data_IF_150040665437
#
_entry.id   IF_150040665437
#
_cell.length_a   1.000
_cell.length_b   1.000
_cell.length_c   1.000
_cell.angle_alpha   90.00
_cell.angle_beta   90.00
_cell.angle_gamma   90.00
#
_symmetry.space_group_name_H-M   'P 1'
#
loop_
_entity.id
_entity.type
_entity.pdbx_description
1 polymer ?
#
# COMPACT_ATOMS: atom_id res chain seq x y z
N UNK A 1 47.79 -26.98 -13.37
CA UNK A 1 46.46 -28.02 -13.56
C UNK A 1 45.40 -28.11 -14.77
N UNK A 2 44.57 -27.30 -14.98
CA UNK A 2 43.68 -27.40 -15.74
C UNK A 2 44.56 -27.87 -17.40
N UNK A 3 45.79 -27.39 -18.05
CA UNK A 3 46.20 -27.51 -19.25
C UNK A 3 46.73 -28.56 -19.74
N UNK A 4 46.82 -29.85 -19.03
CA UNK A 4 47.40 -31.25 -19.58
C UNK A 4 45.72 -32.05 -19.87
N UNK A 5 45.02 -31.58 -19.57
CA UNK A 5 43.75 -31.89 -20.36
C UNK A 5 43.37 -32.13 -21.43
N UNK A 6 42.45 -33.12 -22.29
CA UNK A 6 42.17 -33.09 -23.39
C UNK A 6 41.19 -31.52 -23.43
N UNK A 7 41.51 -31.13 -25.24
CA UNK A 7 40.43 -30.00 -25.71
C UNK A 7 38.80 -29.72 -25.07
N UNK A 8 38.62 -31.06 -25.45
CA UNK A 8 36.96 -30.97 -24.93
C UNK A 8 36.91 -31.49 -23.58
N UNK A 9 37.61 -31.67 -22.53
CA UNK A 9 37.03 -32.05 -20.95
C UNK A 9 37.26 -30.29 -20.69
N UNK A 10 38.48 -29.59 -21.10
CA UNK A 10 38.17 -27.99 -20.95
C UNK A 10 37.32 -27.22 -21.13
N UNK A 11 36.96 -27.63 -22.23
CA UNK A 11 35.54 -26.87 -23.21
C UNK A 11 34.21 -27.55 -22.28
N UNK A 12 34.04 -28.66 -22.05
CA UNK A 12 33.12 -29.02 -21.40
C UNK A 12 32.96 -28.72 -19.80
N UNK A 13 34.40 -28.39 -18.56
CA UNK A 13 34.47 -27.67 -17.59
C UNK A 13 34.34 -26.40 -17.94
N UNK A 14 33.94 -25.58 -18.69
CA UNK A 14 33.96 -24.46 -19.17
C UNK A 14 32.64 -24.06 -19.09
N UNK A 15 31.70 -24.89 -19.99
CA UNK A 15 30.43 -24.83 -20.18
C UNK A 15 29.43 -24.91 -19.07
N UNK A 16 29.87 -25.90 -18.10
CA UNK A 16 29.27 -26.20 -17.10
C UNK A 16 29.39 -25.07 -15.80
N UNK A 17 30.80 -24.54 -15.71
CA UNK A 17 30.97 -23.59 -14.82
C UNK A 17 30.10 -21.86 -15.27
N UNK A 18 29.56 -21.97 -16.72
CA UNK A 18 28.98 -20.62 -17.23
C UNK A 18 27.30 -21.18 -16.58
N UNK A 19 26.86 -22.63 -16.88
CA UNK A 19 25.98 -22.91 -16.49
C UNK A 19 25.60 -22.68 -15.06
N UNK A 20 26.70 -23.11 -14.23
CA UNK A 20 26.33 -22.94 -12.86
C UNK A 20 26.47 -20.88 -12.30
N UNK A 21 27.10 -20.25 -13.14
CA UNK A 21 27.09 -19.04 -12.94
C UNK A 21 25.57 -18.46 -13.51
N UNK A 22 25.18 -18.82 -14.23
CA UNK A 22 23.98 -18.45 -14.92
C UNK A 22 22.56 -18.83 -13.64
N UNK A 23 22.88 -20.03 -13.02
CA UNK A 23 22.00 -20.64 -12.39
C UNK A 23 21.81 -19.73 -11.58
N UNK A 24 23.31 -19.64 -10.62
CA UNK A 24 23.02 -18.79 -9.73
C UNK A 24 22.80 -17.52 -9.83
N UNK A 25 23.23 -16.95 -10.49
CA UNK A 25 22.42 -15.77 -11.11
C UNK A 25 20.65 -14.98 -11.22
N UNK A 26 20.12 -16.27 -11.81
CA UNK A 26 18.80 -17.10 -11.96
C UNK A 26 18.34 -16.59 -11.07
N UNK A 27 18.82 -17.40 -10.03
CA UNK A 27 18.52 -17.54 -8.67
C UNK A 27 18.21 -16.77 -7.51
N UNK A 28 19.31 -16.07 -7.78
CA UNK A 28 19.47 -14.79 -7.11
C UNK A 28 18.67 -13.41 -7.53
N UNK A 29 17.89 -13.05 -8.97
CA UNK A 29 17.16 -12.80 -9.67
C UNK A 29 15.77 -12.90 -9.18
N UNK A 30 15.64 -14.18 -8.88
CA UNK A 30 14.07 -14.65 -9.03
C UNK A 30 13.39 -14.42 -7.30
N UNK A 31 14.80 -14.70 -6.43
CA UNK A 31 14.77 -14.56 -4.81
C UNK A 31 14.44 -12.59 -4.77
N UNK A 32 15.32 -11.58 -5.09
CA UNK A 32 15.21 -10.79 -5.29
C UNK A 32 13.95 -9.70 -5.50
N UNK A 33 13.37 -10.34 -6.87
CA UNK A 33 12.28 -9.86 -7.38
C UNK A 33 11.09 -9.99 -6.27
N UNK A 34 10.73 -11.43 -5.76
CA UNK A 34 9.67 -12.07 -4.35
C UNK A 34 10.15 -11.11 -3.46
N UNK A 35 11.03 -10.98 -3.10
CA UNK A 35 11.32 -9.88 -1.72
C UNK A 35 10.89 -8.17 -2.11
N UNK A 36 11.20 -7.58 -3.21
CA UNK A 36 10.65 -6.29 -3.68
C UNK A 36 9.21 -6.12 -3.57
N UNK A 37 8.40 -7.42 -4.49
CA UNK A 37 6.80 -7.65 -4.26
C UNK A 37 6.16 -7.42 -2.77
N UNK A 38 7.01 -7.98 -2.04
CA UNK A 38 6.52 -8.48 -0.88
C UNK A 38 6.72 -6.84 0.38
N UNK A 39 7.77 -6.25 0.19
CA UNK A 39 8.39 -5.37 0.73
C UNK A 39 6.97 -4.27 -0.07
N UNK A 40 6.98 -4.03 -1.57
CA UNK A 40 6.14 -2.79 -1.88
C UNK A 40 4.68 -3.11 -1.31
N UNK A 41 4.24 -4.06 -1.29
CA UNK A 41 2.66 -4.65 -0.54
C UNK A 41 2.93 -4.33 0.34
N UNK A 42 3.70 -4.51 1.67
CA UNK A 42 3.86 -3.83 2.98
C UNK A 42 4.06 -2.45 3.07
N UNK A 43 4.40 -1.86 1.89
CA UNK A 43 4.41 -0.50 2.20
C UNK A 43 3.25 0.05 1.85
N UNK A 44 2.66 -0.65 0.42
CA UNK A 44 1.33 0.06 0.23
C UNK A 44 0.06 0.36 1.34
N UNK A 45 0.09 -1.36 1.77
CA UNK A 45 -0.63 -1.99 2.73
C UNK A 45 -0.79 -0.67 3.92
N UNK A 46 0.64 -0.38 4.41
CA UNK A 46 1.34 0.09 5.33
C UNK A 46 1.11 1.33 5.86
N UNK A 47 1.38 2.25 4.70
CA UNK A 47 1.35 3.22 4.49
C UNK A 47 0.91 4.35 3.76
N UNK A 48 0.46 3.07 2.46
CA UNK A 48 -0.73 4.49 1.25
C UNK A 48 -1.93 4.51 1.46
N UNK A 49 -2.78 3.10 1.95
CA UNK A 49 -3.88 2.72 2.55
C UNK A 49 -4.39 3.51 3.63
N UNK A 50 -3.42 3.22 4.91
CA UNK A 50 -3.72 4.24 6.28
C UNK A 50 -3.54 5.44 6.15
N UNK A 51 -2.91 6.16 4.79
CA UNK A 51 -2.88 7.76 4.63
C UNK A 51 -4.00 8.41 3.81
N UNK A 52 -4.82 7.42 3.12
CA UNK A 52 -6.14 7.46 2.56
C UNK A 52 -7.11 7.43 3.06
N UNK A 53 -7.09 6.50 4.34
CA UNK A 53 -8.22 6.80 5.46
C UNK A 53 -7.91 8.12 6.19
N UNK A 54 -6.73 7.99 6.68
CA UNK A 54 -6.57 9.30 7.64
C UNK A 54 -7.34 10.86 6.69
N UNK A 55 -7.06 10.81 5.27
CA UNK A 55 -7.32 11.60 4.52
C UNK A 55 -8.91 11.62 4.46
N UNK A 56 -9.39 10.46 4.75
CA UNK A 56 -10.72 10.69 4.46
C UNK A 56 -11.49 11.38 5.89
N UNK A 57 -11.29 10.85 6.69
CA UNK A 57 -11.80 11.18 7.74
C UNK A 57 -11.18 12.79 8.04
N UNK A 58 -10.45 13.34 7.48
CA UNK A 58 -10.12 14.69 7.80
C UNK A 58 -10.87 15.42 7.06
N UNK A 59 -10.91 14.97 5.81
CA UNK A 59 -12.23 15.43 4.67
C UNK A 59 -13.82 15.61 5.47
N UNK A 60 -14.11 14.43 5.76
CA UNK A 60 -15.24 14.42 6.60
C UNK A 60 -15.23 15.21 7.89
N UNK A 61 -14.19 15.31 8.61
CA UNK A 61 -14.47 16.84 9.56
C UNK A 61 -14.48 17.94 9.30
N UNK A 62 -13.85 18.74 7.90
CA UNK A 62 -14.04 19.62 7.44
C UNK A 62 -15.48 19.46 7.14
N UNK A 63 -15.65 18.66 6.18
CA UNK A 63 -17.41 18.86 5.94
C UNK A 63 -18.42 18.90 7.03
N UNK A 64 -18.25 18.43 8.24
CA UNK A 64 -18.85 18.26 9.68
C UNK A 64 -18.90 20.26 9.95
N UNK A 65 -17.68 20.57 10.07
CA UNK A 65 -17.40 21.81 10.04
C UNK A 65 -18.45 22.97 9.57
N UNK A 66 -18.01 22.74 8.50
CA UNK A 66 -18.79 23.63 7.57
C UNK A 66 -20.15 23.41 7.69
N UNK A 67 -20.59 22.20 7.61
CA UNK A 67 -22.13 22.03 7.91
C UNK A 67 -23.14 22.13 9.29
N UNK A 68 -22.11 22.34 10.44
CA UNK A 68 -22.41 23.05 12.33
C UNK A 68 -22.41 24.33 11.39
N UNK A 69 -21.18 25.16 10.82
CA UNK A 69 -21.84 27.14 10.34
C UNK A 69 -23.22 26.80 9.73
N UNK A 70 -23.36 26.47 9.06
CA UNK A 70 -24.30 26.61 8.22
C UNK A 70 -25.97 25.69 9.14
N UNK A 71 -25.83 25.08 9.92
CA UNK A 71 -26.81 24.60 10.80
C UNK A 71 -27.10 25.76 11.53
N UNK A 72 -25.78 26.42 12.08
CA UNK A 72 -25.97 27.76 13.28
C UNK A 72 -27.05 28.64 12.22
N UNK A 73 -26.47 29.27 11.31
CA UNK A 73 -26.85 30.05 10.43
C UNK A 73 -28.30 29.92 9.82
N UNK A 74 -28.60 29.06 9.66
CA UNK A 74 -29.94 28.53 9.24
C UNK A 74 -31.62 29.17 9.99
N UNK A 75 -32.13 29.39 8.63
CA UNK A 75 -33.39 30.03 9.25
C UNK A 75 -34.40 30.00 9.83
N UNK A 76 -34.59 28.50 9.65
CA UNK A 76 -35.36 27.86 10.49
C UNK A 76 -34.79 26.51 11.00
N UNK A 77 -36.24 25.62 12.03
CA UNK A 77 -35.24 24.56 12.60
C UNK A 77 -35.72 22.80 10.76
N UNK A 78 -36.06 23.50 10.32
CA UNK A 78 -36.24 22.33 9.26
C UNK A 78 -34.99 22.48 8.59
N UNK A 79 -34.69 23.88 7.74
CA UNK A 79 -33.51 23.97 7.00
C UNK A 79 -32.09 23.39 7.89
N UNK A 80 -32.57 23.77 9.21
CA UNK A 80 -31.20 23.07 9.82
C UNK A 80 -31.06 21.86 10.46
N UNK A 81 -32.63 21.16 10.28
CA UNK A 81 -32.33 19.13 10.42
C UNK A 81 -31.81 19.08 8.96
N UNK A 82 -31.68 19.22 8.26
CA UNK A 82 -31.13 18.74 6.74
C UNK A 82 -29.29 18.97 7.19
N UNK A 83 -29.16 19.82 7.92
CA UNK A 83 -27.65 19.99 7.98
C UNK A 83 -27.49 19.30 8.85
N UNK A 84 -28.23 19.05 10.64
CA UNK A 84 -27.76 17.75 11.11
C UNK A 84 -27.77 16.67 10.57
N UNK A 85 -28.85 16.25 9.83
CA UNK A 85 -28.76 14.61 9.12
C UNK A 85 -27.20 14.36 8.40
N UNK A 86 -26.76 15.56 7.77
CA UNK A 86 -25.66 15.31 7.11
C UNK A 86 -24.78 15.77 7.81
N UNK A 87 -24.50 16.11 8.82
CA UNK A 87 -23.54 15.93 10.26
C UNK A 87 -23.04 14.37 10.50
N UNK A 88 -24.37 13.55 11.19
CA UNK A 88 -24.41 12.20 10.95
C UNK A 88 -23.78 11.20 10.28
N UNK A 89 -24.81 11.61 9.01
CA UNK A 89 -23.71 10.75 7.51
C UNK A 89 -22.19 10.85 7.27
N UNK A 90 -22.00 12.51 8.03
CA UNK A 90 -20.11 11.91 8.04
C UNK A 90 -19.61 11.45 9.01
N UNK A 91 -20.44 12.28 9.94
CA UNK A 91 -19.32 11.17 11.31
C UNK A 91 -19.43 9.51 11.24
N UNK A 92 -20.79 8.62 11.18
CA UNK A 92 -20.61 7.74 10.62
C UNK A 92 -19.85 7.00 9.39
N UNK A 93 -19.58 7.78 9.07
CA UNK A 93 -18.47 7.52 8.01
C UNK A 93 -17.03 7.46 8.07
N UNK A 94 -16.97 8.71 8.85
CA UNK A 94 -15.64 8.83 10.14
C UNK A 94 -15.26 7.72 10.79
N UNK A 95 -16.47 7.48 11.90
CA UNK A 95 -16.67 6.27 12.34
C UNK A 95 -15.90 4.91 11.72
N UNK A 96 -16.60 4.51 10.49
CA UNK A 96 -15.94 3.04 9.56
C UNK A 96 -14.38 3.44 9.32
N UNK A 97 -14.19 4.85 8.60
CA UNK A 97 -12.51 4.51 8.35
C UNK A 97 -12.08 4.77 9.34
N UNK A 98 -12.12 5.26 10.19
CA UNK A 98 -11.50 5.13 11.95
C UNK A 98 -11.42 3.53 12.20
N UNK A 99 -12.48 3.01 12.23
CA UNK A 99 -12.50 1.42 12.21
C UNK A 99 -11.52 0.72 11.54
N UNK A 100 -11.22 1.13 10.28
CA UNK A 100 -10.87 0.02 9.25
C UNK A 100 -9.27 0.92 9.00
N UNK A 101 -8.63 1.69 9.70
CA UNK A 101 -7.45 2.83 9.99
C UNK A 101 -6.83 1.71 11.56
N UNK A 102 -7.78 1.69 12.20
CA UNK A 102 -7.35 0.75 13.43
C UNK A 102 -7.19 -0.66 13.48
N UNK A 103 -8.21 -1.29 12.54
CA UNK A 103 -7.97 -2.87 12.07
C UNK A 103 -6.52 -3.14 11.33
N UNK A 104 -6.35 -2.23 10.47
CA UNK A 104 -4.77 -2.08 9.29
C UNK A 104 -3.46 -2.03 10.50
N UNK A 105 -3.29 -1.52 11.55
CA UNK A 105 -2.18 -1.34 12.40
C UNK A 105 -1.79 -2.09 13.17
#
# INVERSE_FOLDING_TARGET
MLADLRISARLSILTVLMVVLVSVVATLGFRGMGSMEERMKSMYEGRVVCLGQLSSILDNLHRIRVRIMWAVDAADPAARSVHMDKIADYDAMIGKEWKDYTSTT
#
